data_IF_923020749577
#
_entry.id   IF_923020749577
#
_cell.length_a   1.000
_cell.length_b   1.000
_cell.length_c   1.000
_cell.angle_alpha   90.00
_cell.angle_beta   90.00
_cell.angle_gamma   90.00
#
_symmetry.space_group_name_H-M   'P 1'
#
loop_
_entity.id
_entity.type
_entity.pdbx_description
1 polymer ?
#
# COMPACT_ATOMS: atom_id res chain seq x y z
N UNK A 1 -4.69 2.79 3.55
CA UNK A 1 -3.86 3.29 4.70
C UNK A 1 -3.01 4.51 4.76
N UNK A 2 -2.57 5.11 3.64
CA UNK A 2 -1.58 5.93 3.06
C UNK A 2 -1.40 7.43 3.53
N UNK A 3 -2.76 7.73 3.81
CA UNK A 3 -3.69 8.70 4.18
C UNK A 3 -3.30 9.22 5.34
N UNK A 4 -3.62 8.03 6.48
CA UNK A 4 -2.88 8.03 8.29
C UNK A 4 -4.71 8.22 8.87
N UNK A 5 -5.49 8.26 8.35
CA UNK A 5 -7.31 8.38 8.85
C UNK A 5 -7.65 7.08 9.51
N UNK A 6 -7.15 6.25 9.89
CA UNK A 6 -7.39 5.60 11.10
C UNK A 6 -8.08 3.82 9.90
N UNK A 7 -7.90 3.85 8.67
CA UNK A 7 -8.08 3.01 7.62
C UNK A 7 -6.89 1.70 7.99
N UNK A 8 -7.53 0.47 8.12
CA UNK A 8 -6.35 -0.58 8.78
C UNK A 8 -6.37 -1.75 7.42
N UNK A 9 -7.04 -1.38 6.19
CA UNK A 9 -7.25 -2.29 5.14
C UNK A 9 -6.52 -1.73 3.75
N UNK A 10 -5.68 -2.58 3.11
CA UNK A 10 -5.09 -1.73 2.19
C UNK A 10 -5.90 -1.69 0.77
N UNK A 11 -5.50 -0.64 -0.05
CA UNK A 11 -6.13 -0.38 -1.01
C UNK A 11 -5.31 -0.43 -2.41
N UNK A 12 -5.62 0.08 -3.31
CA UNK A 12 -5.00 0.60 -4.78
C UNK A 12 -4.14 1.61 -4.32
N UNK A 13 -4.47 2.63 -3.74
CA UNK A 13 -3.68 3.42 -3.19
C UNK A 13 -2.69 3.29 -2.63
N UNK A 14 -2.49 2.30 -1.81
CA UNK A 14 -1.25 2.12 -0.99
C UNK A 14 -0.39 1.18 -1.82
N UNK A 15 -0.73 0.22 -2.60
CA UNK A 15 -0.10 -0.57 -4.02
C UNK A 15 0.42 0.37 -4.56
N UNK A 16 0.03 1.25 -5.27
CA UNK A 16 0.98 2.88 -6.32
C UNK A 16 1.61 3.28 -4.82
N UNK A 17 1.77 3.29 -3.59
CA UNK A 17 2.48 3.99 -3.17
C UNK A 17 3.81 3.34 -2.38
N UNK A 18 3.54 1.67 -2.61
CA UNK A 18 4.73 0.89 -2.19
C UNK A 18 5.44 0.30 -3.78
N UNK A 19 4.59 0.58 -4.81
CA UNK A 19 5.31 0.82 -5.83
C UNK A 19 6.08 2.12 -6.69
N UNK A 20 6.24 2.69 -5.88
CA UNK A 20 6.54 4.21 -6.10
C UNK A 20 6.14 4.71 -7.39
N UNK A 21 4.85 3.99 -7.42
CA UNK A 21 4.20 4.93 -8.62
C UNK A 21 3.11 6.07 -7.90
N UNK A 22 3.46 6.51 -6.92
CA UNK A 22 2.79 7.74 -6.13
C UNK A 22 3.78 8.18 -5.36
N UNK A 23 3.87 9.72 -5.19
CA UNK A 23 4.89 10.32 -4.11
C UNK A 23 3.76 10.51 -2.64
N UNK A 24 4.10 9.52 -1.87
CA UNK A 24 3.22 10.02 -0.56
C UNK A 24 3.76 11.05 0.07
N UNK A 25 4.70 11.81 -0.39
CA UNK A 25 4.89 13.23 -0.23
C UNK A 25 3.87 14.16 -1.03
N UNK A 26 3.52 13.98 -2.28
CA UNK A 26 2.76 14.84 -2.90
C UNK A 26 1.06 14.17 -2.56
N UNK A 27 1.39 13.44 -1.90
CA UNK A 27 -0.68 12.71 -1.56
C UNK A 27 -0.94 13.65 -0.42
N UNK A 28 -0.35 14.14 0.25
CA UNK A 28 -0.35 14.31 1.55
C UNK A 28 -0.23 15.80 2.19
N UNK A 29 -1.67 16.67 1.71
CA UNK A 29 -1.78 17.48 2.63
C UNK A 29 -2.18 16.84 4.14
N UNK A 30 -1.67 15.69 4.30
CA UNK A 30 -2.56 15.28 5.66
C UNK A 30 -1.46 15.19 6.53
N UNK A 31 -2.40 15.15 7.75
CA UNK A 31 -1.32 15.74 8.82
C UNK A 31 -0.15 14.56 9.81
N UNK A 32 -0.53 13.28 9.04
CA UNK A 32 -0.27 11.78 9.56
C UNK A 32 0.25 11.03 8.11
N UNK A 33 1.21 11.23 7.90
CA UNK A 33 1.71 9.88 6.58
C UNK A 33 2.22 8.92 7.16
N UNK A 34 1.50 7.83 7.04
CA UNK A 34 2.00 6.23 7.06
C UNK A 34 3.05 6.16 6.05
N UNK A 35 4.04 5.31 6.79
CA UNK A 35 5.13 4.97 6.37
C UNK A 35 5.08 4.01 5.38
N UNK A 36 5.98 3.74 4.34
CA UNK A 36 6.16 3.23 2.77
C UNK A 36 6.36 1.49 3.78
N UNK A 37 7.26 1.07 5.06
CA UNK A 37 7.27 -0.08 5.17
C UNK A 37 6.25 -0.34 5.77
N UNK A 38 5.64 0.44 6.45
CA UNK A 38 3.93 -0.26 7.32
C UNK A 38 2.97 -0.45 6.08
N UNK A 39 2.81 0.15 5.20
CA UNK A 39 2.48 -0.13 4.05
C UNK A 39 2.63 -1.43 3.13
N UNK A 40 4.08 -1.97 3.29
CA UNK A 40 4.46 -3.33 2.71
C UNK A 40 4.00 -4.11 3.72
N UNK A 41 4.29 -3.95 4.86
CA UNK A 41 3.78 -4.97 6.46
C UNK A 41 2.45 -5.28 5.89
N UNK A 42 1.38 -3.93 5.88
CA UNK A 42 0.08 -4.50 5.47
C UNK A 42 -0.32 -5.25 4.18
N UNK A 43 0.64 -4.99 3.28
CA UNK A 43 0.58 -6.01 1.52
C UNK A 43 0.89 -7.47 2.20
N UNK A 44 2.35 -7.58 2.80
CA UNK A 44 1.94 -8.83 3.15
C UNK A 44 1.50 -9.35 3.83
N UNK A 45 1.05 -8.74 5.38
CA UNK A 45 -0.33 -9.27 6.35
C UNK A 45 -1.22 -10.06 5.59
N UNK A 46 -2.01 -8.87 4.56
CA UNK A 46 -3.32 -9.00 4.24
C UNK A 46 -3.32 -9.65 3.01
N UNK A 47 -2.61 -10.12 2.02
CA UNK A 47 -2.70 -10.37 0.83
C UNK A 47 -1.24 -10.91 0.77
N UNK A 48 -0.20 -10.72 0.54
CA UNK A 48 1.47 -11.93 0.60
C UNK A 48 1.21 -12.79 0.73
N UNK A 49 1.06 -13.19 2.51
CA UNK A 49 1.16 -14.30 3.34
C UNK A 49 0.08 -15.42 2.47
N UNK A 50 -0.94 -14.98 2.20
CA UNK A 50 -2.24 -16.04 1.99
C UNK A 50 -1.42 -16.57 0.67
N UNK A 51 -0.98 -16.01 -0.28
CA UNK A 51 -0.64 -16.06 -1.81
C UNK A 51 0.79 -16.35 -2.18
N UNK A 52 1.76 -16.56 -1.04
CA UNK A 52 3.19 -16.56 -0.89
C UNK A 52 4.15 -15.52 -1.88
N UNK A 53 3.57 -14.10 -1.43
CA UNK A 53 3.77 -13.26 -2.09
C UNK A 53 4.68 -12.02 -1.22
N UNK A 54 5.55 -11.43 -1.35
CA UNK A 54 6.20 -10.36 -0.99
C UNK A 54 5.66 -9.39 -1.19
N UNK A 55 5.69 -7.65 -0.83
CA UNK A 55 4.77 -6.76 -0.42
C UNK A 55 4.78 -6.15 -2.03
N UNK A 56 5.81 -6.23 -3.04
CA UNK A 56 6.20 -5.48 -3.89
C UNK A 56 5.13 -6.79 -5.08
N UNK A 57 5.12 -8.20 -5.48
CA UNK A 57 3.99 -8.61 -5.76
C UNK A 57 3.20 -8.53 -5.73
N UNK A 58 2.88 -8.24 -4.31
CA UNK A 58 1.27 -8.40 -3.74
C UNK A 58 0.58 -7.26 -4.33
N UNK A 59 1.32 -5.86 -4.24
CA UNK A 59 0.71 -4.19 -4.52
C UNK A 59 0.96 -4.31 -5.96
N UNK A 60 1.33 -5.38 -6.64
CA UNK A 60 1.60 -5.39 -8.64
C UNK A 60 0.47 -6.20 -9.12
N UNK A 61 -0.20 -7.41 -7.89
CA UNK A 61 -1.72 -7.87 -8.23
C UNK A 61 -2.40 -7.19 -7.78
N UNK A 62 -2.43 -6.46 -6.83
CA UNK A 62 -3.63 -5.73 -6.32
C UNK A 62 -3.85 -4.45 -7.73
N UNK A 63 -2.95 -3.93 -8.49
CA UNK A 63 -2.63 -3.03 -9.46
C UNK A 63 -3.67 -3.45 -10.38
N UNK A 64 -2.71 -4.55 -10.62
CA UNK A 64 -3.21 -5.39 -12.23
C UNK A 64 -4.38 -5.83 -12.33
N UNK A 65 -5.54 -6.30 -10.54
CA UNK A 65 -6.58 -6.85 -10.96
C UNK A 65 -7.34 -5.01 -10.94
N UNK A 66 -7.27 -3.93 -10.80
CA UNK A 66 -8.51 -2.70 -10.76
C UNK A 66 -8.42 -2.20 -11.88
N UNK A 67 -7.15 -2.67 -12.77
CA UNK A 67 -7.13 -1.85 -14.34
C UNK A 67 -8.31 -3.01 -15.29
#
# INVERSE_FOLDING_TARGET
ICYGRGGERVTITDANVVLGRLDPQGLLSVAHPVSVDALREAMVTQIGAALGLDAEAAAAAVVRIAD
#
